data_IF_776453357768
#
_entry.id   IF_776453357768
#
_cell.length_a   1.000
_cell.length_b   1.000
_cell.length_c   1.000
_cell.angle_alpha   90.00
_cell.angle_beta   90.00
_cell.angle_gamma   90.00
#
_symmetry.space_group_name_H-M   'P 1'
#
loop_
_entity.id
_entity.type
_entity.pdbx_description
1 polymer ?
#
# COMPACT_ATOMS: atom_id res chain seq x y z
N UNK A 1 -31.72 6.82 17.60
CA UNK A 1 -31.18 5.68 17.21
C UNK A 1 -29.75 6.24 16.78
N UNK A 2 -28.65 6.46 17.14
CA UNK A 2 -27.03 6.79 16.41
C UNK A 2 -27.07 5.38 15.19
N UNK A 3 -26.80 6.68 14.03
CA UNK A 3 -26.56 5.93 13.00
C UNK A 3 -25.14 4.99 12.76
N UNK A 4 -25.06 3.86 12.76
CA UNK A 4 -24.02 2.56 12.70
C UNK A 4 -23.40 3.29 11.39
N UNK A 5 -22.52 3.97 10.59
CA UNK A 5 -21.65 4.23 9.28
C UNK A 5 -21.17 3.23 9.25
N UNK A 6 -21.00 1.95 9.99
CA UNK A 6 -21.31 0.40 9.13
C UNK A 6 -22.21 0.35 8.10
N UNK A 7 -23.01 0.51 8.65
CA UNK A 7 -24.38 -0.10 7.94
C UNK A 7 -24.34 1.24 6.24
N UNK A 8 -23.62 1.81 6.16
CA UNK A 8 -23.50 2.69 4.96
C UNK A 8 -23.47 1.79 4.05
N UNK A 9 -23.38 1.66 2.11
CA UNK A 9 -22.85 1.13 1.41
C UNK A 9 -21.71 1.42 1.34
N UNK A 10 -20.40 0.58 0.79
CA UNK A 10 -19.05 0.40 0.51
C UNK A 10 -18.71 2.07 -0.10
N UNK A 11 -19.31 2.19 -0.99
CA UNK A 11 -19.49 3.71 -1.59
C UNK A 11 -19.93 5.01 -1.55
N UNK A 12 -20.62 4.49 -0.35
CA UNK A 12 -20.70 6.03 0.13
C UNK A 12 -20.26 6.33 1.35
N UNK A 13 -19.44 5.34 1.90
CA UNK A 13 -18.38 5.50 3.25
C UNK A 13 -17.34 5.93 2.79
N UNK A 14 -16.56 5.50 1.52
CA UNK A 14 -15.61 5.90 0.40
C UNK A 14 -15.78 7.19 0.17
N UNK A 15 -17.21 7.68 0.10
CA UNK A 15 -17.37 9.07 -0.32
C UNK A 15 -17.35 10.41 0.81
N UNK A 16 -17.82 9.72 1.95
CA UNK A 16 -17.74 10.14 3.05
C UNK A 16 -16.19 10.54 3.54
N UNK A 17 -15.85 9.34 3.53
CA UNK A 17 -14.17 9.50 3.51
C UNK A 17 -12.97 10.86 2.73
N UNK A 18 -13.69 10.88 1.80
CA UNK A 18 -13.01 11.86 0.46
C UNK A 18 -13.40 13.45 1.59
N UNK A 19 -14.83 13.70 2.37
CA UNK A 19 -14.43 15.20 2.63
C UNK A 19 -14.55 15.45 4.48
N UNK A 20 -13.96 14.10 4.68
CA UNK A 20 -13.55 13.93 6.03
C UNK A 20 -11.82 14.56 6.46
N UNK A 21 -11.40 14.68 7.58
CA UNK A 21 -10.29 15.31 7.67
C UNK A 21 -8.93 13.91 8.22
N UNK A 22 -8.15 14.29 7.43
CA UNK A 22 -6.64 13.11 7.85
C UNK A 22 -6.70 12.53 9.68
N UNK A 23 -7.14 13.74 10.32
CA UNK A 23 -6.88 13.48 11.73
C UNK A 23 -8.38 12.56 11.89
N UNK A 24 -9.69 12.34 11.69
CA UNK A 24 -11.21 12.46 11.60
C UNK A 24 -10.68 10.93 10.85
N UNK A 25 -10.72 10.84 10.05
CA UNK A 25 -10.07 9.12 9.39
C UNK A 25 -9.12 8.60 10.54
N UNK A 26 -8.22 9.06 10.82
CA UNK A 26 -7.68 8.12 11.62
C UNK A 26 -8.68 7.83 13.26
N UNK A 27 -8.78 8.40 13.82
CA UNK A 27 -9.77 8.79 15.27
C UNK A 27 -10.94 7.53 14.28
N UNK A 28 -11.70 7.30 13.52
CA UNK A 28 -12.65 6.59 12.95
C UNK A 28 -12.46 4.92 12.52
N UNK A 29 -10.70 4.72 12.82
CA UNK A 29 -9.97 3.93 13.01
C UNK A 29 -9.88 2.75 14.09
N UNK A 30 -10.22 3.57 15.13
CA UNK A 30 -10.21 3.81 16.47
C UNK A 30 -11.59 2.94 17.00
N UNK A 31 -12.48 3.07 16.53
CA UNK A 31 -14.07 2.47 17.05
C UNK A 31 -14.20 1.33 17.16
N UNK A 32 -13.66 0.68 16.10
CA UNK A 32 -13.93 -0.75 16.33
C UNK A 32 -12.92 -1.41 15.41
N UNK A 33 -12.86 -2.79 15.10
CA UNK A 33 -12.00 -3.75 14.36
C UNK A 33 -12.35 -4.17 12.97
N UNK A 34 -14.08 -3.80 12.69
CA UNK A 34 -14.63 -3.68 11.46
C UNK A 34 -14.63 -2.29 10.79
N UNK A 35 -14.67 -1.35 11.41
CA UNK A 35 -14.56 0.10 11.12
C UNK A 35 -12.99 -0.12 10.79
N UNK A 36 -11.91 -0.51 11.02
CA UNK A 36 -10.68 -0.18 10.92
C UNK A 36 -10.69 -1.05 9.46
N UNK A 37 -10.97 -2.43 9.25
CA UNK A 37 -11.24 -3.34 7.84
C UNK A 37 -11.63 -2.39 7.05
N UNK A 38 -12.93 -2.22 7.41
CA UNK A 38 -13.59 -1.53 6.11
C UNK A 38 -12.86 -0.36 5.48
N UNK A 39 -12.49 1.09 6.41
CA UNK A 39 -11.43 2.15 5.49
C UNK A 39 -10.54 1.41 4.93
N UNK A 40 -9.79 0.68 5.65
CA UNK A 40 -8.30 -0.28 4.83
C UNK A 40 -8.86 -0.74 3.53
N UNK A 41 -10.13 -0.98 3.33
CA UNK A 41 -10.68 -2.14 2.02
C UNK A 41 -11.01 -0.85 1.20
N UNK A 42 -11.37 0.52 1.56
CA UNK A 42 -11.68 1.45 0.90
C UNK A 42 -11.30 2.10 -0.74
N UNK A 43 -9.64 1.13 -0.68
CA UNK A 43 -8.76 1.86 -1.51
C UNK A 43 -9.26 0.53 -2.62
N UNK A 44 -10.00 -0.07 -3.00
CA UNK A 44 -10.05 -0.97 -3.49
C UNK A 44 -11.46 -0.21 -4.24
N UNK A 45 -12.20 0.35 -3.83
CA UNK A 45 -13.05 1.14 -4.91
C UNK A 45 -13.15 2.71 -5.34
N UNK A 46 -11.38 3.48 -4.84
CA UNK A 46 -11.59 4.78 -5.50
C UNK A 46 -9.85 4.21 -6.39
N UNK A 47 -10.60 4.94 -7.35
CA UNK A 47 -9.36 5.57 -8.54
C UNK A 47 -8.31 5.97 -7.78
N UNK A 48 -7.03 5.25 -7.66
CA UNK A 48 -5.80 5.86 -7.08
C UNK A 48 -4.56 5.67 -7.74
N UNK A 49 -3.71 6.61 -7.64
CA UNK A 49 -2.18 6.72 -7.90
C UNK A 49 -1.54 6.59 -7.55
N UNK A 50 -0.57 5.32 -7.68
CA UNK A 50 0.71 5.10 -6.47
C UNK A 50 1.91 5.89 -7.84
N UNK A 51 2.47 7.04 -7.68
CA UNK A 51 3.87 7.56 -8.39
C UNK A 51 4.60 7.10 -8.33
N UNK A 52 5.32 6.26 -7.81
CA UNK A 52 6.34 5.61 -7.50
C UNK A 52 6.40 4.47 -6.72
N UNK A 53 6.91 3.35 -7.15
CA UNK A 53 7.39 1.91 -5.84
C UNK A 53 8.69 1.85 -6.12
N UNK A 54 9.43 1.73 -4.86
CA UNK A 54 10.65 1.67 -4.84
C UNK A 54 10.67 0.28 -4.04
N UNK A 55 11.24 -0.63 -4.54
CA UNK A 55 12.15 -1.86 -3.73
C UNK A 55 13.55 -1.70 -4.07
N UNK A 56 14.29 -2.58 -3.25
CA UNK A 56 15.61 -1.74 -2.58
C UNK A 56 15.92 -2.99 -1.59
N UNK A 57 16.51 -4.20 -2.07
CA UNK A 57 16.66 -5.33 -1.09
C UNK A 57 18.25 -4.95 -1.12
N UNK A 58 18.65 -5.36 0.43
CA UNK A 58 20.34 -5.25 1.34
C UNK A 58 20.30 -7.03 0.77
N UNK A 59 21.34 -7.47 0.24
CA UNK A 59 21.76 -8.81 0.11
C UNK A 59 22.39 -8.92 1.65
N UNK A 60 23.60 -8.39 1.78
CA UNK A 60 24.21 -8.93 3.14
C UNK A 60 22.88 -8.81 3.97
N UNK A 61 21.68 -8.56 3.80
CA UNK A 61 21.02 -8.67 5.50
C UNK A 61 19.56 -9.27 5.25
N UNK A 62 19.47 -10.07 3.69
CA UNK A 62 18.43 -10.30 3.38
C UNK A 62 17.15 -9.78 3.68
N UNK A 63 17.25 -8.44 3.81
CA UNK A 63 16.32 -7.46 3.91
C UNK A 63 15.52 -6.80 2.76
N UNK A 64 14.45 -6.08 2.30
CA UNK A 64 13.98 -5.15 1.04
C UNK A 64 13.30 -4.34 1.83
N UNK A 65 13.43 -2.70 1.52
CA UNK A 65 12.95 -1.60 1.59
C UNK A 65 11.95 -1.51 0.32
N UNK A 66 11.05 -1.59 0.97
CA UNK A 66 9.48 -1.22 0.24
C UNK A 66 8.87 0.06 0.58
N UNK A 67 8.79 0.57 -0.60
CA UNK A 67 8.87 2.60 -0.37
C UNK A 67 7.73 2.96 -1.65
N UNK A 68 7.17 3.48 -1.28
CA UNK A 68 5.23 3.97 -1.96
C UNK A 68 5.61 5.34 -2.24
N UNK A 69 5.49 6.16 -2.95
CA UNK A 69 5.26 7.42 -3.47
C UNK A 69 3.67 7.79 -3.73
N UNK A 70 3.02 8.41 -3.10
CA UNK A 70 1.85 9.10 -3.02
C UNK A 70 1.46 9.85 -3.11
N UNK A 71 1.22 11.18 -4.48
CA UNK A 71 0.94 12.75 -4.22
C UNK A 71 -0.41 13.30 -4.16
N UNK A 72 -1.15 12.22 -3.66
CA UNK A 72 -2.63 13.10 -3.24
C UNK A 72 -2.84 12.68 -2.08
N UNK A 73 -2.58 13.65 -0.96
CA UNK A 73 -2.70 13.37 0.66
C UNK A 73 -3.79 12.60 0.41
N UNK A 74 -5.15 12.70 0.44
CA UNK A 74 -6.01 11.65 0.17
C UNK A 74 -6.11 10.12 0.66
N UNK A 75 -5.53 10.10 -1.01
CA UNK A 75 -5.20 8.79 -1.15
C UNK A 75 -4.11 7.71 -0.18
N UNK A 76 -3.02 9.00 0.15
CA UNK A 76 -2.00 8.18 1.10
C UNK A 76 -2.67 8.00 2.61
N UNK A 77 -3.25 8.60 2.89
CA UNK A 77 -3.92 7.70 4.59
C UNK A 77 -4.77 6.85 3.87
N UNK A 78 -5.73 6.49 3.43
CA UNK A 78 -6.34 5.63 2.52
C UNK A 78 -4.79 3.92 2.74
N UNK A 79 -4.05 4.72 1.80
CA UNK A 79 -2.92 3.44 1.43
C UNK A 79 -2.25 3.56 2.77
N UNK A 80 -1.95 4.34 3.42
CA UNK A 80 -1.42 4.09 4.59
C UNK A 80 -2.08 3.14 5.94
N UNK A 81 -3.39 3.39 6.07
CA UNK A 81 -4.00 2.66 6.42
C UNK A 81 -4.45 1.08 6.16
N UNK A 82 -4.54 0.98 4.71
CA UNK A 82 -4.32 -0.23 4.19
C UNK A 82 -2.45 -0.79 4.29
N UNK A 83 -1.82 -0.62 4.25
CA UNK A 83 -0.61 -1.36 4.29
C UNK A 83 -0.16 -1.61 5.89
N UNK A 84 -1.00 -0.55 7.02
CA UNK A 84 -0.70 -0.92 8.28
C UNK A 84 -1.39 -2.00 8.67
N UNK A 85 -2.34 -2.36 8.25
CA UNK A 85 -3.23 -3.48 8.23
C UNK A 85 -2.55 -4.91 7.50
N UNK A 86 -2.28 -4.87 6.35
CA UNK A 86 -1.62 -5.89 5.86
C UNK A 86 -0.60 -6.06 6.78
N UNK A 87 0.48 -5.45 7.10
CA UNK A 87 1.56 -5.65 8.25
C UNK A 87 1.63 -5.33 9.14
N UNK A 88 0.10 -5.77 10.16
CA UNK A 88 -0.23 -5.83 10.95
C UNK A 88 -0.32 -7.45 11.25
N UNK A 89 -0.85 -8.00 10.22
CA UNK A 89 -0.92 -9.22 9.75
C UNK A 89 0.37 -9.81 9.64
N UNK A 90 1.26 -9.43 9.26
CA UNK A 90 2.74 -10.07 9.12
C UNK A 90 3.36 -10.09 10.43
N UNK A 91 3.13 -9.47 11.33
CA UNK A 91 3.86 -9.39 12.89
C UNK A 91 5.44 -8.82 12.68
N UNK A 92 5.44 -8.01 10.97
CA UNK A 92 6.76 -7.51 10.94
C UNK A 92 7.22 -6.08 11.89
N UNK A 93 8.19 -5.77 12.56
CA UNK A 93 8.93 -4.91 13.22
C UNK A 93 9.59 -3.49 12.98
N UNK A 94 9.28 -3.21 11.58
CA UNK A 94 9.80 -2.09 11.04
C UNK A 94 8.92 -1.05 10.09
N UNK A 95 8.23 0.22 10.19
CA UNK A 95 7.34 1.06 9.70
C UNK A 95 8.60 2.01 9.80
N UNK A 96 8.58 2.49 9.04
CA UNK A 96 9.38 4.49 9.43
C UNK A 96 8.53 5.46 8.67
N UNK A 97 8.40 6.75 9.34
CA UNK A 97 7.56 7.82 9.04
C UNK A 97 8.12 8.30 8.13
N UNK A 98 7.78 8.85 6.82
CA UNK A 98 8.36 9.42 5.73
C UNK A 98 7.00 10.51 5.51
N UNK A 99 7.56 11.68 5.00
CA UNK A 99 7.25 12.66 4.99
C UNK A 99 5.88 12.62 3.84
N UNK A 100 4.84 14.02 3.76
CA UNK A 100 3.94 13.93 2.91
C UNK A 100 4.26 13.25 1.67
N UNK A 101 3.37 11.75 1.55
CA UNK A 101 3.60 11.21 0.14
C UNK A 101 4.43 9.97 -0.20
N UNK A 102 5.10 9.48 0.94
CA UNK A 102 5.93 8.55 0.62
C UNK A 102 5.35 7.35 2.31
N UNK A 103 5.66 6.05 1.95
CA UNK A 103 5.25 4.72 2.84
C UNK A 103 6.31 3.89 2.79
N UNK A 104 6.99 3.91 4.12
CA UNK A 104 8.39 3.19 3.94
C UNK A 104 8.09 1.43 4.66
N UNK A 105 8.68 0.79 4.29
CA UNK A 105 8.69 -0.40 5.44
C UNK A 105 9.87 -1.34 5.19
N UNK A 106 10.30 -2.11 5.97
CA UNK A 106 11.22 -3.21 5.88
C UNK A 106 10.85 -4.62 6.05
N UNK A 107 10.67 -5.64 4.94
CA UNK A 107 10.46 -6.78 4.84
C UNK A 107 11.63 -7.49 4.95
N UNK A 108 11.81 -9.19 5.27
CA UNK A 108 12.23 -10.07 4.85
C UNK A 108 11.82 -10.42 3.46
N UNK A 109 12.92 -10.98 2.43
CA UNK A 109 13.09 -11.26 1.25
C UNK A 109 11.60 -12.13 0.73
N UNK A 110 11.78 -13.49 2.19
CA UNK A 110 10.32 -14.12 1.96
C UNK A 110 9.44 -13.54 1.83
N UNK A 111 9.12 -12.83 2.72
CA UNK A 111 8.27 -12.45 3.22
C UNK A 111 7.45 -10.88 2.16
N UNK A 112 8.60 -10.65 1.33
CA UNK A 112 8.40 -9.62 0.06
C UNK A 112 7.07 -10.14 -0.79
N UNK A 113 7.26 -11.43 -1.04
CA UNK A 113 6.45 -11.97 -1.96
C UNK A 113 4.86 -11.91 -1.61
N UNK A 114 5.07 -12.46 0.10
CA UNK A 114 3.64 -12.61 0.43
C UNK A 114 2.94 -11.67 0.67
N UNK A 115 3.82 -10.55 0.57
CA UNK A 115 3.28 -8.91 0.93
C UNK A 115 2.40 -8.92 -0.16
N UNK A 116 3.08 -8.57 -1.31
CA UNK A 116 2.77 -8.64 -2.59
C UNK A 116 1.31 -9.73 -3.00
N UNK A 117 1.34 -10.86 -2.56
CA UNK A 117 -0.35 -11.52 -2.30
C UNK A 117 -1.49 -11.13 -1.45
N UNK A 118 -0.82 -10.83 -0.43
CA UNK A 118 -1.98 -9.78 0.17
C UNK A 118 -2.17 -8.63 -0.17
N UNK A 119 -1.54 -7.54 -1.05
CA UNK A 119 -1.81 -6.29 -0.96
C UNK A 119 -2.07 -6.47 -2.80
N UNK A 120 -2.40 -7.18 -3.48
CA UNK A 120 -3.14 -7.46 -4.81
C UNK A 120 -4.18 -7.65 -5.14
N UNK A 121 -5.52 -7.67 -4.04
CA UNK A 121 -6.54 -7.56 -3.90
C UNK A 121 -7.06 -5.87 -4.10
N UNK A 122 -6.19 -5.87 -3.31
CA UNK A 122 -5.87 -4.02 -3.18
C UNK A 122 -6.01 -3.22 -4.18
N UNK A 123 -5.56 -3.32 -5.25
CA UNK A 123 -4.88 -2.79 -6.45
C UNK A 123 -5.76 -2.52 -7.30
N UNK A 124 -6.63 -3.38 -7.57
CA UNK A 124 -8.03 -3.21 -8.75
C UNK A 124 -7.81 -2.26 -9.52
N UNK A 125 -8.12 -0.67 -8.98
CA UNK A 125 -8.18 0.31 -9.31
C UNK A 125 -7.40 1.20 -8.76
N UNK A 126 -6.04 0.70 -8.82
CA UNK A 126 -4.79 1.34 -8.55
C UNK A 126 -3.93 1.37 -10.11
N UNK A 127 -3.67 2.83 -10.21
CA UNK A 127 -2.81 2.79 -11.68
C UNK A 127 -1.35 3.25 -11.18
N UNK A 128 -0.03 2.48 -11.12
CA UNK A 128 0.95 2.38 -10.84
C UNK A 128 1.69 3.27 -12.10
N UNK A 129 2.45 4.58 -11.52
CA UNK A 129 3.18 5.21 -12.84
C UNK A 129 4.79 4.98 -13.02
N UNK A 130 5.32 4.79 -11.98
CA UNK A 130 6.68 4.17 -12.09
C UNK A 130 7.82 2.62 -11.07
N UNK A 131 7.90 1.96 -11.33
CA UNK A 131 8.65 0.85 -10.37
C UNK A 131 10.16 1.08 -10.55
N UNK A 132 11.08 0.83 -9.53
CA UNK A 132 12.15 0.80 -9.39
C UNK A 132 12.74 -0.20 -8.60
N UNK A 133 13.32 -1.40 -9.10
CA UNK A 133 13.95 -2.33 -8.31
C UNK A 133 15.19 -2.49 -8.30
N UNK A 134 16.22 -2.51 -7.33
CA UNK A 134 17.59 -2.22 -7.27
C UNK A 134 18.00 -3.58 -6.21
N UNK A 135 18.91 -3.82 -6.33
CA UNK A 135 19.57 -4.77 -5.67
C UNK A 135 19.07 -6.26 -5.21
N UNK A 136 18.45 -6.61 -5.98
CA UNK A 136 17.64 -8.07 -6.43
C UNK A 136 18.35 -8.84 -7.70
N UNK A 137 18.13 -10.00 -7.36
CA UNK A 137 18.47 -11.04 -8.16
C UNK A 137 17.40 -11.10 -9.71
N UNK A 138 18.20 -11.29 -10.47
CA UNK A 138 16.96 -11.70 -12.14
C UNK A 138 15.60 -12.31 -11.53
N UNK A 139 15.60 -14.00 -10.78
CA UNK A 139 14.46 -14.16 -10.70
C UNK A 139 13.50 -13.69 -9.71
N UNK A 140 14.25 -13.24 -8.54
CA UNK A 140 13.38 -12.17 -7.63
C UNK A 140 12.82 -11.11 -8.20
N UNK A 141 13.30 -10.33 -9.08
CA UNK A 141 12.73 -9.15 -10.24
C UNK A 141 11.96 -9.87 -10.75
N UNK A 142 11.89 -11.15 -11.56
CA UNK A 142 10.82 -11.72 -12.97
C UNK A 142 9.67 -12.24 -11.39
N UNK A 143 9.62 -12.80 -10.33
CA UNK A 143 8.70 -12.58 -9.32
C UNK A 143 7.96 -11.37 -9.13
N UNK A 144 8.59 -10.48 -8.75
CA UNK A 144 8.30 -9.26 -8.41
C UNK A 144 7.23 -9.09 -9.41
N UNK A 145 7.65 -9.11 -10.74
CA UNK A 145 6.96 -8.85 -11.74
C UNK A 145 5.63 -9.32 -12.01
N UNK A 146 5.13 -11.04 -11.34
CA UNK A 146 4.24 -11.43 -11.60
C UNK A 146 2.69 -10.98 -10.53
N UNK A 147 3.41 -9.89 -9.53
CA UNK A 147 2.41 -9.56 -8.37
C UNK A 147 1.93 -8.00 -9.24
N UNK A 148 2.62 -7.44 -10.08
CA UNK A 148 1.81 -6.39 -10.01
C UNK A 148 1.25 -6.12 -11.44
N UNK A 149 0.13 -4.82 -11.16
CA UNK A 149 -0.99 -4.72 -11.51
C UNK A 149 -0.32 -4.74 -13.35
N UNK A 150 -1.21 -5.27 -14.09
CA UNK A 150 -1.42 -5.13 -15.54
C UNK A 150 -1.41 -3.88 -16.24
N UNK A 151 -1.48 -2.69 -15.70
CA UNK A 151 -1.04 -1.13 -15.94
C UNK A 151 -0.25 -0.66 -16.06
N UNK A 152 1.31 -1.19 -15.25
CA UNK A 152 2.36 -1.12 -15.09
C UNK A 152 3.00 -1.32 -16.82
N UNK A 153 3.46 -0.24 -17.86
CA UNK A 153 4.26 -0.19 -19.14
C UNK A 153 5.76 -0.42 -18.72
N UNK A 154 6.08 -1.21 -19.62
CA UNK A 154 7.66 -1.75 -19.76
C UNK A 154 8.42 -0.29 -19.20
N UNK A 155 7.99 0.76 -19.96
CA UNK A 155 8.97 2.11 -19.59
C UNK A 155 8.62 2.18 -18.74
N UNK A 156 7.76 1.76 -17.60
CA UNK A 156 7.89 2.17 -16.05
C UNK A 156 9.03 1.97 -15.29
N UNK A 157 9.58 0.58 -15.75
CA UNK A 157 10.52 0.08 -15.45
C UNK A 157 12.16 0.27 -15.25
N UNK A 158 12.92 0.85 -14.63
CA UNK A 158 14.47 1.13 -14.05
C UNK A 158 14.71 -0.21 -13.34
N UNK A 159 15.85 -0.53 -14.04
CA UNK A 159 16.78 -1.71 -13.29
C UNK A 159 18.20 -1.21 -13.09
N UNK A 160 18.17 -1.35 -11.62
CA UNK A 160 20.11 -1.55 -11.68
C UNK A 160 20.50 -2.68 -11.27
N UNK A 161 21.49 -3.38 -11.64
CA UNK A 161 22.15 -4.85 -11.23
C UNK A 161 22.73 -3.84 -10.73
N UNK A 162 23.77 -4.03 -9.56
CA UNK A 162 24.95 -3.88 -9.15
C UNK A 162 25.54 -5.21 -7.97
#
# INVERSE_FOLDING_TARGET
>A
MPLDILNFPRAVFASICNFVSEKSILELRQINKLTDEKLCTLVEIQDSVIQRIFIIGCVMRKKALLKFRICNRRHYILWKCCIIYILRNFKTSSFEKVACGDISFLLDYDHVKIFLELWKPYTSRTSIKSLSVNGYNQESVHILFEFLPRSLSNECIARSYE
#
